data_IF_663450061562
#
_entry.id   IF_663450061562
#
_cell.length_a   1.000
_cell.length_b   1.000
_cell.length_c   1.000
_cell.angle_alpha   90.00
_cell.angle_beta   90.00
_cell.angle_gamma   90.00
#
_symmetry.space_group_name_H-M   'P 1'
#
loop_
_entity.id
_entity.type
_entity.pdbx_description
1 polymer ?
#
# COMPACT_ATOMS: atom_id res chain seq x y z
N UNK A 1 38.81 -34.66 20.37
CA UNK A 1 39.66 -35.03 18.96
C UNK A 1 38.86 -34.61 17.87
N UNK A 2 39.81 -33.57 17.43
CA UNK A 2 39.43 -32.64 16.19
C UNK A 2 39.77 -32.74 14.79
N UNK A 3 38.92 -33.53 13.74
CA UNK A 3 39.09 -34.53 12.78
C UNK A 3 39.39 -33.02 11.76
N UNK A 4 40.04 -32.43 11.02
CA UNK A 4 40.41 -32.26 9.90
C UNK A 4 39.86 -32.75 8.62
N UNK A 5 39.26 -31.95 7.91
CA UNK A 5 38.94 -32.14 6.53
C UNK A 5 39.80 -31.44 5.97
N UNK A 6 40.54 -31.79 4.75
CA UNK A 6 41.05 -31.35 3.44
C UNK A 6 40.31 -30.55 2.43
N UNK A 7 40.31 -29.39 1.91
CA UNK A 7 39.52 -29.15 0.88
C UNK A 7 40.52 -29.36 -0.45
N UNK A 8 39.64 -29.74 -1.19
CA UNK A 8 40.77 -30.32 -2.17
C UNK A 8 39.70 -29.11 -3.38
N UNK A 9 40.56 -28.84 -4.26
CA UNK A 9 40.29 -27.99 -5.82
C UNK A 9 40.04 -28.71 -6.81
N UNK A 10 39.00 -28.08 -7.27
CA UNK A 10 39.07 -28.83 -8.73
C UNK A 10 37.54 -27.59 -9.33
N UNK A 11 38.32 -26.89 -10.03
CA UNK A 11 38.05 -26.04 -10.80
C UNK A 11 37.65 -26.76 -12.16
N UNK A 12 36.32 -27.21 -13.05
CA UNK A 12 35.89 -27.36 -14.55
C UNK A 12 35.12 -26.38 -15.20
N UNK A 13 35.78 -25.56 -15.68
CA UNK A 13 34.95 -24.59 -16.79
C UNK A 13 34.76 -25.23 -17.80
N UNK A 14 33.67 -25.66 -17.93
CA UNK A 14 32.71 -25.82 -18.81
C UNK A 14 32.16 -24.88 -19.72
N UNK A 15 32.59 -24.65 -20.95
CA UNK A 15 32.48 -23.16 -21.71
C UNK A 15 31.71 -24.24 -22.86
N UNK A 16 30.32 -24.13 -22.46
CA UNK A 16 29.50 -24.69 -23.86
C UNK A 16 29.27 -23.38 -24.35
N UNK A 17 29.58 -23.41 -25.73
CA UNK A 17 29.39 -22.38 -26.34
C UNK A 17 28.34 -23.06 -27.20
N UNK A 18 27.25 -22.79 -26.78
CA UNK A 18 25.82 -22.75 -27.10
C UNK A 18 25.49 -21.50 -27.96
N UNK A 19 24.99 -21.69 -29.87
CA UNK A 19 24.89 -20.96 -30.74
C UNK A 19 23.43 -20.83 -30.12
N UNK A 20 23.26 -19.47 -29.63
CA UNK A 20 21.88 -18.78 -29.54
C UNK A 20 21.37 -19.30 -30.87
N UNK A 21 20.52 -19.77 -30.83
CA UNK A 21 18.86 -19.69 -32.26
C UNK A 21 18.05 -19.05 -31.31
N UNK A 22 17.70 -17.71 -32.29
CA UNK A 22 17.44 -16.57 -32.11
C UNK A 22 15.86 -17.56 -32.19
N UNK A 23 15.13 -17.17 -31.17
CA UNK A 23 14.00 -17.35 -30.13
C UNK A 23 13.16 -16.64 -31.53
N UNK A 24 12.46 -17.74 -31.85
CA UNK A 24 10.95 -17.46 -32.79
C UNK A 24 10.03 -17.02 -32.26
N UNK A 25 10.03 -15.52 -32.47
CA UNK A 25 8.99 -14.94 -31.87
C UNK A 25 7.77 -15.88 -32.06
N UNK A 26 7.36 -16.03 -30.90
CA UNK A 26 5.88 -16.57 -30.34
C UNK A 26 4.82 -15.93 -31.03
N UNK A 27 3.67 -16.84 -31.69
CA UNK A 27 2.93 -16.07 -33.01
C UNK A 27 1.85 -15.59 -31.70
N UNK A 28 1.09 -14.56 -31.97
CA UNK A 28 0.64 -13.18 -30.89
C UNK A 28 -0.41 -14.37 -30.43
N UNK A 29 -0.59 -14.24 -28.68
CA UNK A 29 -1.43 -15.16 -28.24
C UNK A 29 -2.98 -14.00 -28.80
N UNK A 30 -3.58 -15.71 -29.39
CA UNK A 30 -5.37 -14.94 -29.12
C UNK A 30 -6.12 -14.32 -28.59
N UNK A 31 -6.42 -13.17 -28.54
CA UNK A 31 -6.85 -12.07 -28.09
C UNK A 31 -7.91 -13.36 -26.95
N UNK A 32 -8.12 -12.59 -25.45
CA UNK A 32 -9.40 -13.42 -25.04
C UNK A 32 -10.53 -13.67 -24.97
N UNK A 33 -11.15 -14.79 -24.99
CA UNK A 33 -13.02 -15.12 -25.23
C UNK A 33 -13.41 -14.23 -24.95
N UNK A 34 -14.33 -14.03 -25.46
CA UNK A 34 -15.49 -12.47 -24.99
C UNK A 34 -16.24 -13.09 -24.01
N UNK A 35 -16.32 -12.23 -23.07
CA UNK A 35 -16.40 -12.65 -21.51
C UNK A 35 -15.93 -13.24 -20.38
N UNK A 36 -14.54 -13.66 -20.64
CA UNK A 36 -13.44 -13.77 -20.33
C UNK A 36 -12.81 -13.34 -18.97
N UNK A 37 -13.24 -11.77 -18.97
CA UNK A 37 -12.70 -10.74 -18.39
C UNK A 37 -14.33 -10.66 -17.05
N UNK A 38 -15.67 -11.12 -17.20
CA UNK A 38 -16.35 -10.91 -16.62
C UNK A 38 -16.28 -12.26 -15.73
N UNK A 39 -16.23 -13.26 -16.64
CA UNK A 39 -16.35 -14.63 -15.73
C UNK A 39 -14.93 -14.54 -14.56
N UNK A 40 -13.57 -14.14 -14.88
CA UNK A 40 -12.66 -14.07 -14.09
C UNK A 40 -13.17 -12.96 -13.21
N UNK A 41 -13.93 -11.81 -13.28
CA UNK A 41 -14.09 -10.93 -12.33
C UNK A 41 -15.31 -11.60 -11.17
N UNK A 42 -16.37 -12.52 -11.68
CA UNK A 42 -16.96 -13.15 -11.09
C UNK A 42 -16.42 -14.33 -10.17
N UNK A 43 -15.69 -15.27 -10.97
CA UNK A 43 -14.07 -15.87 -10.01
C UNK A 43 -13.95 -15.37 -9.07
N UNK A 44 -13.24 -14.11 -9.22
CA UNK A 44 -12.24 -13.36 -7.91
C UNK A 44 -13.64 -12.84 -7.18
N UNK A 45 -14.53 -11.96 -7.20
CA UNK A 45 -16.07 -12.16 -6.32
C UNK A 45 -16.12 -13.52 -5.44
N UNK A 46 -16.41 -14.36 -5.84
CA UNK A 46 -16.50 -15.88 -4.89
C UNK A 46 -14.80 -16.15 -3.96
N UNK A 47 -13.95 -15.87 -4.82
CA UNK A 47 -12.47 -16.32 -4.31
C UNK A 47 -12.17 -15.16 -2.77
N UNK A 48 -12.70 -13.44 -3.25
CA UNK A 48 -12.26 -13.08 -2.34
C UNK A 48 -13.24 -13.15 -0.81
N UNK A 49 -14.76 -13.41 -1.51
CA UNK A 49 -16.10 -13.97 -0.07
C UNK A 49 -15.01 -15.14 0.37
N UNK A 50 -14.95 -15.97 -0.08
CA UNK A 50 -14.18 -17.59 0.31
C UNK A 50 -13.31 -16.76 1.38
N UNK A 51 -12.17 -16.41 1.27
CA UNK A 51 -11.34 -15.46 2.07
C UNK A 51 -12.08 -14.88 3.32
N UNK A 52 -12.77 -14.24 3.19
CA UNK A 52 -13.53 -13.10 3.96
C UNK A 52 -14.93 -13.45 4.47
N UNK A 53 -15.68 -14.09 4.16
CA UNK A 53 -17.17 -14.67 5.00
C UNK A 53 -17.09 -15.53 5.39
N UNK A 54 -15.87 -16.81 5.80
CA UNK A 54 -15.96 -17.22 7.03
C UNK A 54 -16.03 -16.55 8.72
N UNK A 55 -15.19 -15.71 8.02
CA UNK A 55 -15.15 -15.04 9.66
C UNK A 55 -16.21 -13.92 9.68
N UNK A 56 -16.61 -13.19 8.31
CA UNK A 56 -18.13 -12.87 8.35
C UNK A 56 -19.18 -13.24 9.18
N UNK A 57 -19.32 -14.58 9.12
CA UNK A 57 -20.33 -15.72 9.57
C UNK A 57 -19.90 -15.71 11.12
N UNK A 58 -18.72 -15.85 11.36
CA UNK A 58 -18.33 -15.78 12.78
C UNK A 58 -18.75 -14.81 13.38
N UNK A 59 -18.54 -13.33 13.07
CA UNK A 59 -18.82 -13.04 13.84
C UNK A 59 -20.47 -12.67 13.77
N UNK A 60 -21.60 -12.64 12.93
CA UNK A 60 -22.20 -12.80 12.84
C UNK A 60 -23.04 -13.65 13.62
N UNK A 61 -22.62 -14.63 14.29
CA UNK A 61 -22.71 -15.43 15.01
C UNK A 61 -22.34 -15.48 16.39
N UNK A 62 -20.93 -15.54 16.40
CA UNK A 62 -20.43 -15.09 17.61
C UNK A 62 -20.55 -13.88 18.75
N UNK A 63 -20.77 -12.80 17.85
CA UNK A 63 -20.84 -11.08 18.58
C UNK A 63 -22.57 -11.38 19.19
N UNK A 64 -23.63 -11.79 18.55
CA UNK A 64 -24.71 -11.87 19.37
C UNK A 64 -24.56 -12.83 20.39
N UNK A 65 -24.17 -14.29 20.27
CA UNK A 65 -23.93 -15.32 21.34
C UNK A 65 -23.26 -14.72 22.44
N UNK A 66 -22.25 -14.21 22.16
CA UNK A 66 -21.20 -13.41 23.34
C UNK A 66 -22.45 -12.02 24.18
N UNK A 67 -23.11 -11.65 23.13
CA UNK A 67 -23.83 -10.53 23.91
C UNK A 67 -24.96 -11.11 24.93
N UNK A 68 -25.41 -12.34 24.41
CA UNK A 68 -26.42 -13.45 25.39
C UNK A 68 -25.78 -13.80 26.26
N UNK A 69 -24.60 -13.87 26.32
CA UNK A 69 -23.88 -14.62 27.51
C UNK A 69 -23.29 -13.63 28.37
N UNK A 70 -23.32 -12.49 28.18
CA UNK A 70 -22.68 -11.34 28.92
C UNK A 70 -23.17 -11.32 29.66
N UNK A 71 -24.70 -11.19 30.32
CA UNK A 71 -25.16 -11.00 32.03
C UNK A 71 -24.08 -12.64 32.74
N UNK A 72 -24.10 -13.59 32.35
CA UNK A 72 -23.87 -15.15 33.02
C UNK A 72 -22.25 -14.71 33.04
N UNK A 73 -21.59 -14.09 32.33
CA UNK A 73 -20.22 -13.65 32.26
C UNK A 73 -19.83 -13.07 33.38
N UNK A 74 -20.59 -12.20 33.07
CA UNK A 74 -20.53 -11.17 34.77
C UNK A 74 -20.73 -11.88 36.34
N UNK A 75 -21.77 -12.53 36.12
CA UNK A 75 -22.41 -13.30 36.84
C UNK A 75 -21.40 -14.16 37.95
N UNK A 76 -20.71 -15.02 36.75
CA UNK A 76 -19.28 -15.88 36.68
C UNK A 76 -18.57 -15.16 37.73
N UNK A 77 -18.21 -14.51 37.31
CA UNK A 77 -17.14 -13.36 37.98
C UNK A 77 -16.93 -13.02 39.29
N UNK A 78 -18.46 -12.56 39.27
CA UNK A 78 -18.77 -11.55 40.65
C UNK A 78 -18.63 -13.19 41.66
N UNK A 79 -19.60 -14.11 40.85
CA UNK A 79 -19.51 -15.71 41.85
C UNK A 79 -17.82 -16.13 42.08
N UNK A 80 -16.37 -16.01 41.27
CA UNK A 80 -15.54 -15.88 41.58
C UNK A 80 -14.76 -15.10 42.43
N UNK A 81 -15.58 -14.37 43.15
CA UNK A 81 -15.34 -13.24 44.13
C UNK A 81 -14.28 -11.70 43.19
N UNK A 82 -14.93 -11.47 42.16
CA UNK A 82 -14.10 -10.65 41.26
C UNK A 82 -15.03 -9.04 41.92
N UNK A 83 -13.94 -8.39 41.27
CA UNK A 83 -14.76 -6.96 41.80
C UNK A 83 -16.25 -6.05 40.69
N UNK A 84 -16.94 -5.86 40.91
CA UNK A 84 -17.77 -5.73 40.55
C UNK A 84 -17.26 -4.72 38.97
N UNK A 85 -16.57 -3.85 39.16
CA UNK A 85 -15.54 -3.58 37.61
C UNK A 85 -14.95 -4.80 36.99
N UNK A 86 -14.60 -5.78 37.56
CA UNK A 86 -13.92 -6.80 36.84
C UNK A 86 -15.02 -8.20 36.50
N UNK A 87 -15.92 -7.65 37.24
CA UNK A 87 -17.15 -8.58 36.34
C UNK A 87 -18.13 -7.83 35.22
N UNK A 88 -18.18 -6.49 35.60
CA UNK A 88 -18.63 -5.63 33.83
C UNK A 88 -17.60 -5.78 32.88
N UNK A 89 -16.15 -6.01 33.08
CA UNK A 89 -15.23 -6.00 32.17
C UNK A 89 -15.08 -7.55 31.47
N UNK A 90 -15.39 -8.70 32.41
CA UNK A 90 -15.80 -10.04 31.48
C UNK A 90 -16.90 -10.56 30.85
N UNK A 91 -17.97 -9.30 31.40
CA UNK A 91 -19.72 -9.58 30.33
C UNK A 91 -19.17 -8.27 29.36
N UNK A 92 -18.24 -7.56 28.82
CA UNK A 92 -17.99 -6.94 28.00
C UNK A 92 -17.04 -7.47 26.76
N UNK A 93 -15.79 -8.03 27.78
CA UNK A 93 -14.95 -9.16 27.00
C UNK A 93 -15.40 -10.39 26.31
N UNK A 94 -17.21 -10.92 26.54
CA UNK A 94 -17.71 -12.09 25.90
C UNK A 94 -18.24 -11.39 24.41
N UNK A 95 -18.03 -9.76 24.02
CA UNK A 95 -18.66 -9.77 23.19
C UNK A 95 -17.76 -9.09 22.21
N UNK A 96 -16.89 -8.35 23.16
CA UNK A 96 -15.63 -7.71 22.22
C UNK A 96 -14.34 -8.60 21.63
N UNK A 97 -14.33 -9.89 22.62
CA UNK A 97 -13.53 -10.84 22.18
C UNK A 97 -14.06 -11.58 20.87
N UNK A 98 -15.23 -11.78 20.31
CA UNK A 98 -15.60 -12.55 19.56
C UNK A 98 -15.17 -11.65 18.26
N UNK A 99 -15.90 -10.31 18.44
CA UNK A 99 -16.14 -9.22 17.45
C UNK A 99 -14.26 -8.56 16.93
N UNK A 100 -13.94 -8.42 18.02
CA UNK A 100 -11.75 -8.30 17.52
C UNK A 100 -11.69 -9.83 16.85
N UNK A 101 -11.79 -10.88 17.28
CA UNK A 101 -11.67 -11.91 16.47
C UNK A 101 -12.31 -11.95 14.84
N UNK A 102 -13.01 -12.18 14.63
CA UNK A 102 -14.29 -11.45 13.21
C UNK A 102 -13.10 -10.51 12.56
N UNK A 103 -13.19 -9.20 13.22
CA UNK A 103 -12.96 -8.23 12.50
C UNK A 103 -10.80 -8.48 12.27
N UNK A 104 -10.13 -9.25 12.97
CA UNK A 104 -8.57 -9.85 12.45
C UNK A 104 -8.94 -10.41 11.29
N UNK A 105 -10.14 -11.91 11.71
CA UNK A 105 -9.80 -12.38 10.20
C UNK A 105 -10.00 -11.63 8.83
N UNK A 106 -11.62 -10.28 9.40
CA UNK A 106 -11.95 -9.92 8.00
C UNK A 106 -11.04 -9.27 7.18
N UNK A 107 -10.64 -8.00 8.37
CA UNK A 107 -9.33 -6.77 7.62
C UNK A 107 -8.06 -7.63 7.24
N UNK A 108 -7.87 -8.37 8.08
CA UNK A 108 -6.45 -9.09 8.00
C UNK A 108 -6.46 -9.90 7.00
N UNK A 109 -7.53 -10.51 5.99
CA UNK A 109 -7.76 -11.51 4.66
C UNK A 109 -7.51 -10.26 3.89
N UNK A 110 -8.40 -8.97 4.09
CA UNK A 110 -8.44 -8.45 2.77
C UNK A 110 -7.52 -7.29 2.67
N UNK A 111 -6.34 -6.95 3.24
CA UNK A 111 -6.30 -6.18 3.26
C UNK A 111 -4.48 -7.08 3.10
N UNK A 112 -4.27 -8.06 3.33
CA UNK A 112 -3.55 -9.08 2.67
C UNK A 112 -3.79 -9.67 1.37
N UNK A 113 -5.07 -9.66 1.01
CA UNK A 113 -5.39 -10.56 -0.39
C UNK A 113 -5.75 -9.78 -1.15
N UNK A 114 -7.01 -9.07 -0.88
CA UNK A 114 -8.17 -8.92 -2.00
C UNK A 114 -8.02 -7.43 -2.01
N UNK A 115 -7.50 -6.70 -1.12
CA UNK A 115 -7.04 -4.90 -1.52
C UNK A 115 -5.77 -5.18 -2.59
N UNK A 116 -4.74 -5.81 -2.01
CA UNK A 116 -3.27 -5.94 -2.81
C UNK A 116 -4.05 -6.52 -4.35
N UNK A 117 -4.61 -7.69 -4.59
CA UNK A 117 -5.30 -8.16 -5.61
C UNK A 117 -6.23 -6.91 -7.04
N UNK A 118 -6.89 -6.43 -6.14
CA UNK A 118 -7.50 -5.18 -6.92
C UNK A 118 -6.82 -4.49 -6.77
N UNK A 119 -5.75 -3.37 -6.41
CA UNK A 119 -4.77 -3.22 -6.70
C UNK A 119 -4.26 -2.92 -7.86
N UNK A 120 -3.16 -4.81 -8.06
CA UNK A 120 -2.93 -5.17 -8.99
C UNK A 120 -3.74 -4.76 -10.63
N UNK A 121 -5.04 -5.31 -10.54
CA UNK A 121 -5.86 -5.04 -11.50
C UNK A 121 -6.16 -3.38 -11.51
N UNK A 122 -5.99 -2.25 -11.07
CA UNK A 122 -6.36 -0.66 -11.37
C UNK A 122 -4.85 -0.95 -11.53
N UNK A 123 -3.30 -1.02 -11.96
CA UNK A 123 -2.33 -0.09 -11.86
C UNK A 123 -1.82 -1.16 -12.99
N UNK A 124 -2.33 -2.07 -13.71
CA UNK A 124 -2.24 -3.21 -14.80
C UNK A 124 -3.16 -2.27 -15.89
N UNK A 125 -3.71 -1.91 -15.80
CA UNK A 125 -5.40 -1.67 -16.42
C UNK A 125 -5.00 0.03 -16.65
N UNK A 126 -4.33 0.56 -15.60
CA UNK A 126 -3.78 2.31 -15.91
C UNK A 126 -2.51 2.21 -16.29
N UNK A 127 -1.55 1.74 -16.53
CA UNK A 127 -0.45 1.70 -17.50
C UNK A 127 -0.71 1.42 -19.04
N UNK A 128 -1.60 0.28 -18.88
CA UNK A 128 -1.83 0.27 -20.36
C UNK A 128 -3.06 0.86 -20.92
N UNK A 129 -3.26 1.40 -20.13
CA UNK A 129 -4.56 2.72 -20.57
C UNK A 129 -3.37 4.00 -20.94
N UNK A 130 -2.47 4.16 -20.18
CA UNK A 130 -1.42 5.35 -20.44
C UNK A 130 -0.92 5.21 -21.93
N UNK A 131 -0.17 3.35 -21.90
CA UNK A 131 0.58 3.07 -23.32
C UNK A 131 -0.17 3.23 -24.54
N UNK A 132 -1.50 2.99 -24.43
CA UNK A 132 -2.48 2.91 -25.57
C UNK A 132 -2.56 4.27 -25.88
N UNK A 133 -2.65 5.68 -25.24
CA UNK A 133 -2.52 6.56 -24.84
C UNK A 133 -1.51 7.29 -25.72
N UNK A 134 -0.44 7.31 -25.52
CA UNK A 134 1.07 6.84 -25.83
C UNK A 134 1.19 6.45 -27.12
N UNK A 135 0.38 5.49 -27.62
CA UNK A 135 0.81 5.43 -28.81
C UNK A 135 1.66 4.14 -29.02
N UNK A 136 2.17 2.96 -27.96
CA UNK A 136 3.35 1.90 -27.50
C UNK A 136 2.04 0.92 -27.16
N UNK A 137 1.26 1.12 -27.11
CA UNK A 137 0.06 0.06 -26.27
C UNK A 137 -1.06 -0.45 -27.53
N UNK A 138 -1.54 -1.34 -26.93
CA UNK A 138 -2.93 -1.82 -27.48
C UNK A 138 -4.03 -2.40 -27.01
N UNK A 139 -5.18 -2.51 -27.16
CA UNK A 139 -6.53 -2.79 -26.38
C UNK A 139 -6.40 -4.22 -26.36
N UNK A 140 -5.95 -4.92 -27.42
CA UNK A 140 -5.42 -6.34 -26.79
C UNK A 140 -4.26 -6.75 -26.02
N UNK A 141 -3.85 -6.09 -26.13
CA UNK A 141 -2.60 -6.04 -24.85
C UNK A 141 -3.37 -5.94 -23.30
N UNK A 142 -3.82 -4.70 -23.24
CA UNK A 142 -4.96 -4.45 -22.20
C UNK A 142 -5.58 -5.66 -21.75
N UNK A 143 -6.42 -6.29 -22.71
CA UNK A 143 -7.51 -7.44 -22.20
C UNK A 143 -6.56 -8.18 -21.99
N UNK A 144 -5.39 -8.72 -22.57
CA UNK A 144 -4.73 -9.83 -22.23
C UNK A 144 -3.94 -9.77 -20.83
N UNK A 145 -3.57 -8.87 -20.39
CA UNK A 145 -3.18 -8.47 -19.09
C UNK A 145 -3.62 -8.26 -17.85
N UNK A 146 -4.98 -7.40 -18.31
CA UNK A 146 -6.05 -8.00 -17.74
C UNK A 146 -6.52 -9.04 -16.68
N UNK A 147 -6.61 -9.65 -17.74
CA UNK A 147 -7.06 -11.24 -17.72
C UNK A 147 -6.19 -11.51 -16.82
N UNK A 148 -4.57 -11.64 -17.24
CA UNK A 148 -3.57 -12.42 -16.47
C UNK A 148 -3.43 -11.62 -15.41
N UNK A 149 -3.79 -10.38 -14.92
CA UNK A 149 -4.10 -10.15 -13.51
C UNK A 149 -5.09 -10.64 -12.83
N UNK A 150 -6.46 -10.64 -13.23
CA UNK A 150 -7.26 -11.38 -12.78
C UNK A 150 -7.41 -12.64 -12.44
N UNK A 151 -6.52 -13.36 -13.00
CA UNK A 151 -6.37 -14.75 -13.02
C UNK A 151 -4.88 -15.56 -12.08
N UNK A 152 -4.61 -13.91 -10.91
CA UNK A 152 -3.61 -14.37 -10.16
C UNK A 152 -4.22 -15.20 -9.27
N UNK A 153 -3.74 -16.16 -8.39
CA UNK A 153 -3.95 -17.06 -7.32
C UNK A 153 -3.86 -15.99 -6.21
N UNK A 154 -4.88 -15.93 -4.72
CA UNK A 154 -4.45 -15.58 -3.89
C UNK A 154 -3.96 -16.66 -3.25
N UNK A 155 -2.85 -16.05 -2.42
CA UNK A 155 -2.18 -16.83 -1.10
C UNK A 155 -3.15 -17.26 -0.39
N UNK A 156 -2.70 -17.98 0.69
CA UNK A 156 -3.20 -19.01 1.53
C UNK A 156 -4.04 -18.24 2.28
N UNK A 157 -5.26 -18.63 3.11
CA UNK A 157 -6.02 -18.12 3.83
C UNK A 157 -5.37 -18.07 5.09
N UNK A 158 -4.80 -16.76 5.71
CA UNK A 158 -4.41 -17.17 7.44
C UNK A 158 -5.23 -16.76 8.61
N UNK A 159 -5.52 -17.80 10.03
CA UNK A 159 -6.14 -17.31 10.72
C UNK A 159 -5.62 -15.88 11.33
N UNK A 160 -4.62 -15.85 11.29
CA UNK A 160 -4.16 -14.70 12.00
C UNK A 160 -3.21 -13.93 10.57
N UNK A 161 -3.71 -13.74 9.74
CA UNK A 161 -2.74 -12.89 8.75
C UNK A 161 -1.34 -11.48 9.27
N UNK A 162 -0.56 -11.79 8.76
CA UNK A 162 1.09 -11.25 8.72
C UNK A 162 0.32 -9.51 9.44
N UNK A 163 1.30 -8.71 10.08
CA UNK A 163 0.97 -7.71 10.44
C UNK A 163 1.15 -6.89 9.18
N UNK A 164 0.53 -6.02 8.65
CA UNK A 164 0.81 -5.23 7.74
C UNK A 164 1.35 -4.03 7.95
N UNK A 165 2.38 -3.64 7.78
CA UNK A 165 3.68 -2.83 8.27
C UNK A 165 3.54 -2.01 6.70
N UNK A 166 3.30 -2.98 5.69
CA UNK A 166 3.35 -2.18 4.51
C UNK A 166 2.27 -3.03 3.28
N UNK A 167 1.62 -2.35 2.16
CA UNK A 167 0.52 -2.94 1.68
C UNK A 167 2.07 -4.30 0.96
N UNK A 168 1.60 -5.68 0.60
CA UNK A 168 1.93 -6.70 0.66
C UNK A 168 2.11 -6.36 -1.47
N UNK A 169 3.66 -6.70 -1.41
CA UNK A 169 3.66 -6.72 -2.91
C UNK A 169 2.42 -7.94 -3.69
N UNK A 170 1.92 -7.64 -4.40
CA UNK A 170 0.65 -8.63 -5.12
C UNK A 170 1.05 -8.40 -6.84
N UNK A 171 1.47 -9.70 -7.29
CA UNK A 171 0.49 -10.16 -8.59
C UNK A 171 2.13 -9.37 -9.70
N UNK A 172 1.21 -9.40 -11.10
CA UNK A 172 2.68 -9.02 -11.91
C UNK A 172 2.30 -7.56 -12.91
N UNK A 173 2.00 -6.45 -11.69
CA UNK A 173 1.16 -5.23 -12.37
C UNK A 173 3.26 -4.66 -13.15
N UNK A 174 3.16 -4.62 -14.43
CA UNK A 174 4.31 -3.75 -15.23
C UNK A 174 4.85 -3.00 -14.47
N UNK A 175 6.35 -3.44 -14.68
CA UNK A 175 7.21 -2.03 -13.80
C UNK A 175 6.80 -0.63 -14.94
N UNK A 176 6.87 0.19 -14.15
CA UNK A 176 6.27 1.63 -14.81
C UNK A 176 7.51 2.28 -15.75
N UNK A 177 7.46 2.78 -16.96
CA UNK A 177 8.32 3.39 -17.77
C UNK A 177 8.75 4.65 -17.46
N UNK A 178 9.92 5.32 -17.01
CA UNK A 178 9.49 6.58 -17.44
C UNK A 178 8.82 7.28 -16.21
N UNK A 179 9.27 8.59 -15.64
CA UNK A 179 8.67 9.08 -14.34
C UNK A 179 7.05 9.65 -14.59
N UNK A 180 6.54 9.32 -15.62
CA UNK A 180 4.76 9.61 -15.71
C UNK A 180 4.31 8.13 -14.81
N UNK A 181 5.07 7.53 -16.15
CA UNK A 181 4.06 5.84 -15.34
C UNK A 181 4.48 5.52 -13.49
N UNK A 182 6.06 6.24 -13.31
CA UNK A 182 6.33 5.77 -12.15
C UNK A 182 5.25 6.76 -11.11
N UNK A 183 4.77 7.88 -11.51
CA UNK A 183 3.98 9.29 -10.40
C UNK A 183 2.76 8.50 -10.57
N UNK A 184 2.47 7.95 -11.62
CA UNK A 184 0.94 7.72 -11.72
C UNK A 184 0.86 6.21 -10.77
N UNK A 185 1.84 5.07 -10.74
CA UNK A 185 1.90 4.01 -9.88
C UNK A 185 2.12 4.69 -8.10
N UNK A 186 2.76 5.61 -8.13
CA UNK A 186 3.51 6.34 -6.93
C UNK A 186 1.98 6.80 -6.04
N UNK A 187 0.97 7.88 -7.12
CA UNK A 187 -0.63 8.48 -6.87
C UNK A 187 -1.43 7.05 -6.33
N UNK A 188 -1.24 5.98 -7.24
CA UNK A 188 -2.12 4.94 -6.97
C UNK A 188 -1.95 4.32 -6.18
N UNK A 189 -0.93 3.78 -5.41
CA UNK A 189 -0.57 3.77 -4.36
C UNK A 189 -0.38 4.21 -2.82
N UNK A 190 -0.68 5.67 -3.01
CA UNK A 190 -1.08 6.71 -2.25
C UNK A 190 -2.39 6.60 -1.75
N UNK A 191 -3.76 6.43 -2.84
CA UNK A 191 -4.49 6.48 -3.13
C UNK A 191 -5.01 4.84 -2.17
N UNK A 192 -4.97 3.67 -2.84
CA UNK A 192 -4.96 2.93 -1.94
C UNK A 192 -4.99 2.48 -0.52
N UNK A 193 -3.47 3.43 -0.14
CA UNK A 193 -3.10 3.50 1.55
C UNK A 193 -4.16 4.22 2.14
N UNK A 194 -4.65 5.04 1.84
CA UNK A 194 -5.67 6.30 2.25
C UNK A 194 -7.10 5.94 2.31
N UNK A 195 -7.41 4.95 1.21
CA UNK A 195 -8.88 4.86 0.98
C UNK A 195 -9.00 3.16 1.43
N UNK A 196 -8.02 2.62 1.49
CA UNK A 196 -8.54 1.07 1.80
C UNK A 196 -7.75 0.77 3.11
N UNK A 197 -6.20 0.65 3.15
CA UNK A 197 -4.95 0.02 4.15
C UNK A 197 -5.23 0.94 5.38
N UNK A 198 -5.52 2.23 5.41
CA UNK A 198 -5.68 3.29 6.93
C UNK A 198 -7.48 3.05 7.31
N UNK A 199 -8.12 3.38 6.40
CA UNK A 199 -9.41 3.16 6.93
C UNK A 199 -10.13 1.74 7.20
N UNK A 200 -9.59 0.55 6.91
CA UNK A 200 -10.04 -0.69 7.09
C UNK A 200 -9.03 -1.12 8.57
N UNK A 201 -7.32 -0.74 8.56
CA UNK A 201 -6.75 -0.95 10.10
C UNK A 201 -7.26 0.00 11.24
N UNK A 202 -7.81 1.06 10.60
CA UNK A 202 -8.23 1.63 11.75
C UNK A 202 -10.42 1.23 12.43
N UNK A 203 -10.18 0.79 11.49
CA UNK A 203 -11.65 -0.40 11.89
C UNK A 203 -11.18 -1.18 12.66
N UNK A 204 -10.19 -2.16 12.69
CA UNK A 204 -9.56 -3.30 12.85
C UNK A 204 -8.93 -2.64 14.44
N UNK A 205 -8.22 -1.47 14.44
CA UNK A 205 -8.02 -0.91 15.37
C UNK A 205 -8.77 -0.57 16.65
N UNK A 206 -10.15 -0.25 16.00
CA UNK A 206 -11.59 0.31 16.72
C UNK A 206 -11.53 -1.16 17.98
N UNK A 207 -11.64 -2.20 17.21
CA UNK A 207 -12.46 -3.55 18.03
C UNK A 207 -11.09 -4.14 18.65
N UNK A 208 -9.61 -4.12 18.20
CA UNK A 208 -8.84 -4.44 19.34
C UNK A 208 -8.84 -3.34 20.66
N UNK A 209 -8.54 -2.12 20.45
CA UNK A 209 -8.75 -0.88 21.90
C UNK A 209 -9.72 -1.35 22.31
N UNK A 210 -11.30 -1.51 21.94
CA UNK A 210 -12.58 -2.24 22.52
C UNK A 210 -12.00 -3.12 23.69
N UNK A 211 -11.64 -4.54 22.96
CA UNK A 211 -11.03 -5.76 23.48
C UNK A 211 -9.77 -5.42 24.52
N UNK A 212 -8.96 -4.69 24.14
CA UNK A 212 -7.79 -4.63 25.37
C UNK A 212 -8.73 -4.19 26.23
N UNK A 213 -9.27 -2.94 26.51
CA UNK A 213 -9.78 -2.27 27.45
C UNK A 213 -10.55 -3.05 28.18
N UNK A 214 -11.71 -4.05 27.52
CA UNK A 214 -12.45 -4.85 28.31
C UNK A 214 -11.76 -5.70 29.28
N UNK A 215 -10.95 -6.72 27.74
CA UNK A 215 -10.28 -7.88 29.24
C UNK A 215 -9.34 -7.33 29.97
N UNK A 216 -8.61 -5.91 29.59
CA UNK A 216 -8.01 -5.61 31.31
C UNK A 216 -8.81 -5.07 32.09
N UNK A 217 -9.80 -4.47 31.94
CA UNK A 217 -10.97 -4.15 32.84
C UNK A 217 -11.45 -5.80 33.84
N UNK A 218 -11.58 -6.70 33.15
CA UNK A 218 -12.20 -8.35 33.46
C UNK A 218 -10.65 -8.36 34.33
N UNK A 219 -9.63 -8.40 33.93
CA UNK A 219 -8.47 -9.14 34.83
C UNK A 219 -8.04 -8.06 35.91
N UNK A 220 -8.26 -7.17 35.67
CA UNK A 220 -7.63 -6.06 36.75
C UNK A 220 -8.95 -5.98 37.40
N UNK A 221 -10.05 -5.46 37.43
CA UNK A 221 -11.22 -4.29 37.73
C UNK A 221 -10.96 -2.80 38.14
N UNK A 222 -9.33 -2.04 37.18
CA UNK A 222 -9.60 -1.05 37.36
C UNK A 222 -9.65 -0.78 35.96
N UNK A 223 -10.55 0.64 36.23
CA UNK A 223 -10.83 1.25 34.71
C UNK A 223 -10.03 2.10 34.17
N UNK A 224 -8.63 2.88 34.89
CA UNK A 224 -7.56 3.16 34.39
C UNK A 224 -6.57 2.63 33.89
N UNK A 225 -6.48 1.09 34.06
CA UNK A 225 -5.83 0.22 33.76
C UNK A 225 -6.47 0.00 32.20
N UNK A 226 -7.49 -0.32 32.40
CA UNK A 226 -8.20 -0.67 31.49
C UNK A 226 -8.41 0.52 30.10
N UNK A 227 -8.18 1.54 30.42
CA UNK A 227 -8.51 3.01 29.27
C UNK A 227 -7.00 3.18 28.86
N UNK A 228 -6.17 2.73 29.53
CA UNK A 228 -4.77 2.86 29.32
C UNK A 228 -4.41 1.53 28.40
N UNK A 229 -5.02 0.56 28.56
CA UNK A 229 -4.38 -0.71 27.93
C UNK A 229 -5.62 -0.14 26.33
N UNK A 230 -6.53 0.25 26.20
CA UNK A 230 -7.40 0.59 25.40
C UNK A 230 -6.23 2.00 24.70
N UNK A 231 -6.09 2.78 25.32
CA UNK A 231 -5.58 3.90 24.58
C UNK A 231 -3.90 3.20 23.96
N UNK A 232 -2.99 2.36 24.71
CA UNK A 232 -2.05 1.52 24.03
C UNK A 232 -2.04 1.17 22.69
N UNK A 233 -3.66 0.02 22.46
CA UNK A 233 -3.70 -0.49 21.40
C UNK A 233 -4.20 0.41 20.04
N UNK A 234 -4.76 1.26 20.29
CA UNK A 234 -5.35 2.71 19.58
C UNK A 234 -3.83 3.56 19.08
N UNK A 235 -3.27 3.65 20.31
CA UNK A 235 -1.42 4.37 19.69
C UNK A 235 -0.82 3.51 19.01
N UNK A 236 -1.15 1.99 18.91
CA UNK A 236 -0.01 1.44 17.60
C UNK A 236 -0.87 1.65 16.48
N UNK A 237 -2.21 1.35 16.22
CA UNK A 237 -2.86 1.40 14.99
C UNK A 237 -2.63 2.85 14.56
N UNK A 238 -2.33 3.59 14.56
CA UNK A 238 -2.65 5.27 14.77
C UNK A 238 -1.12 5.20 14.32
N UNK A 239 0.14 4.94 14.96
CA UNK A 239 1.32 4.52 14.80
C UNK A 239 1.67 3.83 13.09
N UNK A 240 1.52 2.87 13.11
CA UNK A 240 0.87 2.05 12.05
C UNK A 240 0.02 2.46 10.59
N UNK A 241 -0.99 2.76 10.85
CA UNK A 241 -1.88 3.74 10.16
C UNK A 241 -0.81 5.11 9.42
N UNK A 242 -0.08 6.02 9.96
CA UNK A 242 0.81 6.87 9.87
C UNK A 242 2.09 6.50 8.80
N UNK A 243 2.49 5.51 9.23
CA UNK A 243 3.83 4.58 8.69
C UNK A 243 3.12 4.19 7.11
N UNK A 244 1.96 3.76 7.06
CA UNK A 244 1.94 3.46 5.76
C UNK A 244 1.26 4.67 4.57
N UNK A 245 0.94 5.97 5.75
CA UNK A 245 0.41 6.25 4.71
C UNK A 245 1.76 7.77 4.20
N UNK A 246 2.61 7.76 5.16
CA UNK A 246 3.99 8.77 4.81
C UNK A 246 4.30 7.57 3.87
N UNK A 247 4.74 6.31 4.13
CA UNK A 247 5.43 5.64 3.29
C UNK A 247 5.27 5.86 2.08
N UNK A 248 3.59 6.01 1.52
CA UNK A 248 2.98 6.16 0.37
C UNK A 248 3.42 7.23 -0.61
N UNK A 249 2.94 8.19 0.70
CA UNK A 249 3.43 9.41 0.39
C UNK A 249 4.93 10.25 -0.40
N UNK A 250 5.47 9.17 0.48
CA UNK A 250 7.03 9.05 0.04
C UNK A 250 7.54 8.85 -1.18
N UNK A 251 7.07 7.69 -1.45
CA UNK A 251 7.46 7.19 -2.95
C UNK A 251 6.52 7.89 -3.90
N UNK A 252 5.37 8.52 -3.98
CA UNK A 252 4.78 9.22 -4.65
C UNK A 252 5.85 10.78 -5.01
N UNK A 253 5.62 10.89 -3.84
CA UNK A 253 6.48 12.82 -3.61
C UNK A 253 8.41 12.54 -4.79
N UNK A 254 8.69 11.49 -4.49
CA UNK A 254 10.14 10.92 -4.93
C UNK A 254 9.93 11.06 -6.16
N UNK A 255 8.34 10.49 -7.07
CA UNK A 255 8.40 10.10 -8.50
C UNK A 255 8.58 11.38 -8.85
N UNK A 256 7.45 12.81 -8.66
CA UNK A 256 7.19 13.71 -8.74
C UNK A 256 8.11 14.87 -8.75
N UNK A 257 9.23 14.58 -7.97
CA UNK A 257 10.29 14.96 -8.07
C UNK A 257 11.07 15.05 -9.09
N UNK A 258 11.29 14.03 -9.99
CA UNK A 258 12.15 13.26 -10.40
C UNK A 258 11.74 13.76 -12.09
N UNK A 259 9.71 13.24 -12.15
CA UNK A 259 9.38 13.93 -13.67
C UNK A 259 9.55 15.68 -13.77
N UNK A 260 9.71 16.20 -12.68
CA UNK A 260 9.60 18.09 -12.76
C UNK A 260 11.00 18.33 -13.00
N UNK A 261 12.09 17.11 -12.48
CA UNK A 261 13.10 17.41 -13.15
C UNK A 261 13.95 17.38 -14.51
N UNK A 262 13.54 16.23 -15.07
CA UNK A 262 13.52 15.65 -16.43
C UNK A 262 12.98 16.79 -16.76
N UNK A 263 11.74 17.46 -17.11
CA UNK A 263 10.74 18.36 -18.16
C UNK A 263 11.79 19.62 -18.00
N UNK A 264 12.46 19.95 -16.66
CA UNK A 264 13.50 21.11 -17.02
C UNK A 264 14.55 20.91 -17.53
N UNK A 265 14.94 19.83 -18.33
CA UNK A 265 16.01 20.13 -19.10
C UNK A 265 15.96 19.90 -20.59
N UNK A 266 14.59 20.57 -20.69
CA UNK A 266 15.03 20.85 -22.22
C UNK A 266 15.55 22.19 -22.57
N UNK A 267 16.60 22.21 -23.73
CA UNK A 267 18.37 23.05 -24.28
C UNK A 267 17.52 24.06 -24.83
N UNK A 268 16.98 25.32 -24.19
CA UNK A 268 16.80 26.98 -25.76
C UNK A 268 17.94 26.54 -26.65
N UNK A 269 16.70 25.58 -27.50
CA UNK A 269 17.26 26.02 -28.85
C UNK A 269 16.94 27.65 -28.95
N UNK A 270 18.23 27.69 -28.92
CA UNK A 270 18.91 29.18 -29.52
C UNK A 270 17.63 29.65 -31.10
N UNK A 271 16.90 30.89 -31.45
CA UNK A 271 16.43 30.43 -32.25
C UNK A 271 17.51 31.18 -33.35
N UNK A 272 17.61 30.29 -34.06
CA UNK A 272 18.85 30.53 -35.47
C UNK A 272 18.15 31.59 -36.67
N UNK A 273 17.99 32.95 -36.63
CA UNK A 273 17.96 34.11 -37.11
C UNK A 273 18.45 33.90 -38.41
N UNK A 274 17.29 33.26 -39.88
CA UNK A 274 17.88 33.77 -40.68
C UNK A 274 17.96 35.12 -41.57
N UNK A 275 19.20 35.22 -41.32
CA UNK A 275 19.39 36.82 -42.20
C UNK A 275 19.33 36.59 -44.05
N UNK A 276 18.51 37.20 -44.05
CA UNK A 276 18.57 37.78 -45.45
C UNK A 276 19.31 39.19 -45.76
N UNK A 277 20.20 38.97 -46.70
CA UNK A 277 20.85 40.01 -47.91
C UNK A 277 20.74 41.74 -47.37
N UNK A 278 22.39 41.98 -47.16
CA UNK A 278 22.86 43.40 -47.38
C UNK A 278 21.97 44.46 -48.32
N UNK A 279 21.70 45.65 -47.63
CA UNK A 279 21.89 46.74 -48.15
C UNK A 279 22.46 47.90 -46.97
N UNK A 280 23.30 48.68 -47.18
CA UNK A 280 24.07 49.97 -46.66
C UNK A 280 23.39 50.81 -46.26
N UNK A 281 22.79 51.80 -44.88
CA UNK A 281 24.28 52.81 -44.47
C UNK A 281 24.12 53.42 -43.27
N UNK A 282 25.30 53.49 -42.97
CA UNK A 282 25.57 54.77 -41.57
C UNK A 282 25.15 55.09 -40.33
N UNK A 283 26.34 55.56 -39.40
CA UNK A 283 26.44 55.48 -37.93
C UNK A 283 25.36 56.83 -37.11
N UNK A 284 24.93 56.18 -35.97
CA UNK A 284 25.00 57.06 -34.72
C UNK A 284 25.06 57.05 -33.57
N UNK A 285 26.02 57.55 -33.05
CA UNK A 285 26.43 57.28 -31.61
C UNK A 285 25.04 57.99 -30.61
N UNK A 286 24.78 56.81 -29.36
CA UNK A 286 25.03 57.83 -28.52
C UNK A 286 25.02 56.66 -27.14
N UNK A 287 25.61 57.01 -26.12
CA UNK A 287 25.20 56.63 -24.68
C UNK A 287 24.11 56.81 -23.78
N UNK A 288 24.09 56.07 -22.79
CA UNK A 288 22.91 56.17 -21.64
C UNK A 288 23.36 54.93 -20.08
N UNK A 289 23.65 55.83 -19.60
CA UNK A 289 23.88 54.92 -18.13
C UNK A 289 22.35 54.83 -17.48
N UNK A 290 22.42 53.97 -16.35
CA UNK A 290 21.77 54.24 -14.50
C UNK A 290 21.51 53.13 -14.19
N UNK A 291 22.14 51.71 -13.33
CA UNK A 291 21.92 51.63 -11.87
C UNK A 291 20.80 52.20 -11.16
N UNK A 292 20.21 51.04 -10.27
CA UNK A 292 19.65 51.41 -8.99
C UNK A 292 19.33 50.08 -8.73
N UNK A 293 20.53 49.31 -7.77
CA UNK A 293 19.96 49.61 -6.05
C UNK A 293 18.77 49.11 -5.44
N UNK A 294 17.74 47.88 -4.23
CA UNK A 294 19.16 48.51 -3.23
C UNK A 294 18.51 46.76 -2.50
N UNK A 295 18.67 45.48 -2.08
CA UNK A 295 18.86 45.26 -0.72
C UNK A 295 17.95 46.13 0.03
N UNK A 296 17.78 44.33 1.35
CA UNK A 296 16.28 43.97 2.05
C UNK A 296 16.82 42.77 2.89
N UNK A 297 17.79 42.91 3.73
CA UNK A 297 19.07 41.57 4.62
C UNK A 297 17.99 41.72 5.84
N UNK A 298 17.83 40.81 6.81
CA UNK A 298 17.80 40.33 8.10
C UNK A 298 16.73 39.86 8.59
N UNK A 299 17.16 38.66 8.91
CA UNK A 299 17.76 37.88 10.09
C UNK A 299 16.66 38.51 11.53
N UNK A 300 16.31 37.84 12.15
CA UNK A 300 16.78 36.19 13.00
C UNK A 300 16.21 36.17 14.46
N UNK A 301 17.08 35.53 14.87
CA UNK A 301 16.35 34.62 15.99
C UNK A 301 15.17 34.09 16.63
N UNK A 302 15.56 32.38 16.77
CA UNK A 302 16.29 31.79 17.88
C UNK A 302 15.84 30.93 19.70
N UNK A 303 15.74 30.23 19.35
CA UNK A 303 15.13 29.13 20.77
C UNK A 303 15.00 29.45 22.27
N UNK A 304 14.10 28.51 22.95
CA UNK A 304 13.94 27.97 24.04
C UNK A 304 13.61 26.90 24.38
N UNK A 305 14.56 26.18 24.48
CA UNK A 305 14.92 24.76 25.45
C UNK A 305 14.21 25.06 26.44
N UNK A 306 13.57 24.24 27.76
CA UNK A 306 13.60 23.83 29.22
C UNK A 306 12.91 23.29 29.88
N UNK A 307 13.96 21.78 29.85
CA UNK A 307 13.29 20.86 31.61
C UNK A 307 12.15 20.00 31.05
#
# INVERSE_FOLDING_TARGET
MRTRIPLALAALSAAVLGTAVPAAAAPPASPPPAGALLQQFARNQLQNCAAICPYAAQGVLTVPAGLVAAPGAALVAVGAGRTPLAALGAGAASVTAPANAAMTGIIGNDLNQVVPRFQNGVLVGTIDLMRIGGGTGTVGALRTDLLAALQESLPPVAPTPPPLTTPPPFGSAPAPQGPVETSVVGAANAFFAAAFYVPELSLLGATQTANAAATTLAGTGDPVAAASAGADAAGAVATEDASILADALSRSGGAQRTADSDSSSVPATEPTTNATERTADEPGTDTGTTQETTAGDGAGVTTGDGD
#
